data_IF_759927283751
#
_entry.id   IF_759927283751
#
_cell.length_a   1.000
_cell.length_b   1.000
_cell.length_c   1.000
_cell.angle_alpha   90.00
_cell.angle_beta   90.00
_cell.angle_gamma   90.00
#
_symmetry.space_group_name_H-M   'P 1'
#
loop_
_entity.id
_entity.type
_entity.pdbx_description
1 polymer ?
#
# COMPACT_ATOMS: atom_id res chain seq x y z
N UNK A 1 -25.40 4.55 -35.51
CA UNK A 1 -25.39 3.65 -34.03
C UNK A 1 -23.98 4.28 -33.68
N UNK A 2 -23.07 3.25 -33.72
CA UNK A 2 -22.01 2.91 -33.44
C UNK A 2 -20.62 4.09 -33.60
N UNK A 3 -20.77 4.51 -34.47
CA UNK A 3 -19.66 5.82 -35.12
C UNK A 3 -19.76 7.59 -33.91
N UNK A 4 -20.99 7.68 -33.69
CA UNK A 4 -21.73 8.84 -33.10
C UNK A 4 -21.25 8.62 -31.43
N UNK A 5 -21.33 7.58 -31.12
CA UNK A 5 -21.18 6.97 -29.95
C UNK A 5 -19.88 7.24 -29.69
N UNK A 6 -18.71 6.60 -30.81
CA UNK A 6 -17.36 6.36 -30.38
C UNK A 6 -16.87 8.00 -30.38
N UNK A 7 -17.15 9.09 -31.00
CA UNK A 7 -16.73 10.22 -31.00
C UNK A 7 -17.38 11.04 -30.11
N UNK A 8 -18.81 10.74 -29.53
CA UNK A 8 -19.10 11.15 -28.20
C UNK A 8 -18.22 11.33 -27.04
N UNK A 9 -17.77 9.38 -26.72
CA UNK A 9 -16.79 9.13 -25.81
C UNK A 9 -15.24 9.67 -25.15
N UNK A 10 -14.79 10.05 -26.49
CA UNK A 10 -13.18 10.69 -27.03
C UNK A 10 -13.49 12.10 -25.87
N UNK A 11 -14.34 12.57 -25.75
CA UNK A 11 -14.52 13.95 -24.72
C UNK A 11 -14.38 13.79 -23.21
N UNK A 12 -14.84 12.76 -22.74
CA UNK A 12 -15.77 12.57 -21.57
C UNK A 12 -14.59 11.49 -20.68
N UNK A 13 -14.11 10.63 -21.41
CA UNK A 13 -13.36 10.09 -20.79
C UNK A 13 -12.01 10.21 -19.91
N UNK A 14 -11.89 10.31 -18.59
CA UNK A 14 -10.93 10.49 -17.99
C UNK A 14 -10.44 9.32 -16.91
N UNK A 15 -8.67 9.11 -17.11
CA UNK A 15 -8.42 8.36 -16.76
C UNK A 15 -7.94 8.36 -15.23
N UNK A 16 -7.81 8.21 -14.69
CA UNK A 16 -7.10 8.29 -13.24
C UNK A 16 -6.89 6.86 -12.47
N UNK A 17 -5.38 7.38 -12.43
CA UNK A 17 -4.74 5.39 -11.78
C UNK A 17 -4.08 6.11 -10.21
N UNK A 18 -3.76 5.64 -9.27
CA UNK A 18 -3.14 5.34 -8.27
C UNK A 18 -2.28 4.67 -8.19
N UNK A 19 -0.75 4.58 -7.90
CA UNK A 19 0.17 3.17 -7.32
C UNK A 19 -0.32 2.27 -8.06
N UNK A 20 -0.49 1.08 -7.79
CA UNK A 20 -0.67 -0.16 -8.45
C UNK A 20 -2.17 0.28 -9.67
N UNK A 21 -3.05 1.08 -8.95
CA UNK A 21 -4.11 1.32 -10.14
C UNK A 21 -3.29 2.25 -11.11
N UNK A 22 -2.01 3.11 -10.93
CA UNK A 22 -1.75 4.15 -12.38
C UNK A 22 -1.21 2.92 -12.97
N UNK A 23 -0.46 1.43 -12.86
CA UNK A 23 0.26 0.82 -13.65
C UNK A 23 -1.30 -0.19 -14.44
N UNK A 24 -2.16 -0.23 -13.82
CA UNK A 24 -3.25 -0.81 -14.24
C UNK A 24 -3.92 0.70 -15.71
N UNK A 25 -3.76 1.41 -14.84
CA UNK A 25 -4.50 3.08 -16.10
C UNK A 25 -3.37 3.20 -17.41
N UNK A 26 -1.95 2.65 -16.67
CA UNK A 26 -1.24 3.07 -17.72
C UNK A 26 -1.64 1.95 -18.90
N UNK A 27 -1.74 0.55 -18.90
CA UNK A 27 -1.73 -0.67 -19.73
C UNK A 27 -3.45 -0.13 -20.30
N UNK A 28 -4.17 0.16 -19.42
CA UNK A 28 -5.79 0.53 -19.83
C UNK A 28 -5.80 1.92 -21.00
N UNK A 29 -4.82 2.86 -20.80
CA UNK A 29 -4.89 4.07 -21.44
C UNK A 29 -3.70 3.73 -22.98
N UNK A 30 -3.12 2.66 -22.80
CA UNK A 30 -2.27 2.08 -23.90
C UNK A 30 -3.32 1.22 -24.54
N UNK A 31 -3.94 0.61 -24.37
CA UNK A 31 -5.09 -0.15 -25.26
C UNK A 31 -6.03 0.76 -26.13
N UNK A 32 -6.68 1.45 -25.14
CA UNK A 32 -7.46 2.84 -25.65
C UNK A 32 -7.08 2.96 -26.87
N UNK A 33 -5.64 3.62 -26.86
CA UNK A 33 -4.38 4.24 -27.98
C UNK A 33 -4.45 3.16 -29.33
N UNK A 34 -4.12 2.09 -28.74
CA UNK A 34 -4.01 1.22 -29.86
C UNK A 34 -5.27 1.19 -30.66
N UNK A 35 -6.80 1.01 -29.90
CA UNK A 35 -8.05 1.03 -30.39
C UNK A 35 -8.53 2.17 -31.46
N UNK A 36 -7.85 3.14 -31.18
CA UNK A 36 -8.14 4.04 -31.78
C UNK A 36 -9.11 4.83 -30.97
N UNK A 37 -9.39 4.97 -29.86
CA UNK A 37 -10.28 5.53 -28.69
C UNK A 37 -9.75 6.09 -27.68
N UNK A 38 -8.07 6.74 -27.36
CA UNK A 38 -7.73 7.38 -26.51
C UNK A 38 -8.38 7.92 -25.68
N UNK A 39 -8.41 7.97 -24.13
CA UNK A 39 -8.77 8.58 -23.21
C UNK A 39 -8.73 10.40 -23.54
N UNK A 40 -9.38 11.29 -23.10
CA UNK A 40 -9.77 12.23 -22.77
C UNK A 40 -7.95 13.14 -22.58
N UNK A 41 -7.99 12.37 -21.13
CA UNK A 41 -6.82 12.64 -20.48
C UNK A 41 -6.55 11.31 -19.37
N UNK A 42 -5.62 11.37 -19.16
CA UNK A 42 -4.58 10.21 -18.34
C UNK A 42 -3.78 11.42 -16.86
N UNK A 43 -4.17 11.01 -15.89
CA UNK A 43 -4.01 11.02 -14.46
C UNK A 43 -2.91 10.06 -14.02
N UNK A 44 -2.07 10.10 -13.59
CA UNK A 44 -1.05 9.35 -12.86
C UNK A 44 -0.56 9.32 -11.53
N UNK A 45 -0.82 9.18 -10.33
CA UNK A 45 -0.40 9.36 -9.46
C UNK A 45 0.47 8.54 -8.21
N UNK A 46 1.29 8.79 -7.83
CA UNK A 46 2.37 8.24 -7.04
C UNK A 46 2.41 6.67 -7.65
N UNK A 47 2.57 6.70 -8.85
CA UNK A 47 3.30 5.30 -9.68
C UNK A 47 4.33 5.39 -10.42
N UNK A 48 4.82 4.00 -10.69
CA UNK A 48 5.98 4.08 -11.56
C UNK A 48 5.00 3.44 -13.00
N UNK A 49 6.03 3.35 -14.12
CA UNK A 49 6.37 2.71 -15.54
C UNK A 49 6.48 0.92 -15.11
N UNK A 50 6.68 0.37 -13.81
CA UNK A 50 7.44 -0.83 -13.69
C UNK A 50 9.28 -1.16 -13.74
N UNK A 51 9.09 -2.79 -13.88
CA UNK A 51 10.72 -2.93 -14.42
C UNK A 51 11.67 -3.00 -12.95
N UNK A 52 12.77 -3.78 -13.20
CA UNK A 52 13.78 -4.40 -11.99
C UNK A 52 14.16 -3.07 -11.16
N UNK A 53 14.18 -1.78 -11.82
CA UNK A 53 15.34 -0.73 -11.62
C UNK A 53 14.12 0.02 -10.31
N UNK A 54 12.32 -0.33 -10.31
CA UNK A 54 11.18 0.27 -9.30
C UNK A 54 10.97 -0.88 -8.31
N UNK A 55 11.78 -1.77 -7.40
CA UNK A 55 11.27 -2.30 -6.19
C UNK A 55 11.31 -1.53 -5.31
N UNK A 56 10.37 -1.04 -4.35
CA UNK A 56 10.54 -0.20 -3.22
C UNK A 56 11.36 -0.34 -2.38
N UNK A 57 12.15 0.54 -2.26
CA UNK A 57 12.83 0.90 -1.42
C UNK A 57 12.93 0.19 -0.37
N UNK A 58 14.30 -0.94 -0.16
CA UNK A 58 15.16 -1.92 0.67
C UNK A 58 14.58 -1.98 1.48
N UNK A 59 14.51 -1.01 2.47
CA UNK A 59 14.11 0.25 3.81
C UNK A 59 12.33 -0.18 4.09
N UNK A 60 11.49 -0.29 2.95
CA UNK A 60 10.42 -0.24 3.19
C UNK A 60 9.48 -1.73 3.26
N UNK A 61 10.43 -2.48 2.41
CA UNK A 61 9.97 -4.07 2.23
C UNK A 61 9.78 -4.90 3.18
N UNK A 62 10.66 -4.82 4.92
CA UNK A 62 10.42 -5.33 5.87
C UNK A 62 9.16 -4.60 6.83
N UNK A 63 8.86 -3.43 6.59
CA UNK A 63 7.46 -2.84 7.05
C UNK A 63 6.40 -3.51 6.99
N UNK A 64 6.56 -3.81 4.49
CA UNK A 64 5.54 -4.13 4.35
C UNK A 64 4.85 -5.10 4.60
N UNK A 65 6.38 -5.98 4.46
CA UNK A 65 5.82 -7.69 5.40
C UNK A 65 5.60 -7.38 7.08
N UNK A 66 5.86 -6.65 7.43
CA UNK A 66 5.13 -6.31 9.16
C UNK A 66 4.06 -6.35 9.27
N UNK A 67 3.35 -4.97 8.14
CA UNK A 67 1.88 -5.11 7.84
C UNK A 67 0.84 -5.93 7.12
N UNK A 68 1.56 -6.73 6.56
CA UNK A 68 0.98 -8.11 5.04
C UNK A 68 1.02 -8.96 7.23
N UNK A 69 2.09 -9.09 7.55
CA UNK A 69 1.55 -10.36 9.21
C UNK A 69 1.13 -9.64 10.43
N UNK A 70 0.54 -8.69 10.33
CA UNK A 70 -0.01 -7.96 11.45
C UNK A 70 -1.38 -8.62 11.84
N UNK A 71 -1.80 -9.55 13.34
CA UNK A 71 -2.45 -10.07 13.78
C UNK A 71 -3.82 -9.47 13.65
N UNK A 72 -3.43 -7.82 14.15
CA UNK A 72 -4.62 -7.11 14.14
C UNK A 72 -5.41 -6.17 13.18
N UNK A 73 -5.83 -5.90 12.83
CA UNK A 73 -6.49 -4.36 12.11
C UNK A 73 -5.66 -3.40 12.77
N UNK A 74 -5.77 -3.03 14.05
CA UNK A 74 -4.82 -1.63 14.67
C UNK A 74 -3.42 -1.97 14.64
N UNK A 75 -3.18 -2.81 14.76
CA UNK A 75 -1.55 -3.35 14.83
C UNK A 75 -1.18 -2.47 13.62
N UNK A 76 -1.99 -3.13 11.91
CA UNK A 76 -1.58 -2.90 10.64
C UNK A 76 -1.64 -1.89 10.48
N UNK A 77 -2.95 -0.97 11.09
CA UNK A 77 -3.11 0.61 10.72
C UNK A 77 -1.85 1.17 11.06
N UNK A 78 -1.55 1.13 12.33
CA UNK A 78 -0.37 1.85 13.25
C UNK A 78 1.02 1.43 12.14
N UNK A 79 1.27 0.46 11.56
CA UNK A 79 2.15 0.37 11.09
C UNK A 79 2.27 0.61 9.24
N UNK A 80 0.84 0.49 8.81
CA UNK A 80 0.44 0.83 7.46
C UNK A 80 0.99 2.81 7.44
N UNK A 81 0.25 3.79 8.43
CA UNK A 81 -0.10 5.03 8.23
C UNK A 81 1.35 5.53 7.97
N UNK A 82 2.41 4.87 8.72
CA UNK A 82 3.59 5.65 8.44
C UNK A 82 4.13 5.43 7.19
N UNK A 83 3.32 4.49 6.28
CA UNK A 83 3.91 4.34 4.89
C UNK A 83 3.32 4.86 3.47
N UNK A 84 1.92 5.02 4.57
CA UNK A 84 0.84 6.00 3.57
C UNK A 84 1.00 8.06 3.81
N UNK A 85 1.38 8.19 4.61
CA UNK A 85 1.79 9.26 5.08
C UNK A 85 2.81 9.97 5.54
N UNK A 86 3.01 11.43 5.10
CA UNK A 86 4.06 12.12 5.74
C UNK A 86 4.09 12.14 7.40
N UNK A 87 5.49 11.75 7.94
CA UNK A 87 5.48 11.65 9.19
C UNK A 87 4.56 13.12 9.99
N UNK A 88 4.47 14.18 9.59
CA UNK A 88 4.00 15.46 10.06
C UNK A 88 2.67 15.27 10.69
N UNK A 89 2.08 14.25 9.67
CA UNK A 89 0.64 14.10 9.56
C UNK A 89 0.57 12.71 10.48
N UNK A 90 1.34 12.00 10.72
CA UNK A 90 1.36 10.71 11.35
C UNK A 90 1.56 10.94 12.87
N UNK A 91 2.70 12.35 13.16
CA UNK A 91 3.12 12.71 14.13
C UNK A 91 2.13 13.48 14.84
N UNK A 92 1.29 14.15 14.22
CA UNK A 92 -0.47 14.34 15.18
C UNK A 92 -1.25 13.59 15.35
N UNK A 93 -1.21 12.58 14.44
CA UNK A 93 -2.17 11.34 15.07
C UNK A 93 -1.52 10.42 16.23
N UNK A 94 -0.18 10.42 16.68
CA UNK A 94 0.43 9.77 17.50
C UNK A 94 0.24 10.58 18.99
N UNK A 95 0.27 12.51 18.75
CA UNK A 95 0.33 13.44 20.19
C UNK A 95 -1.21 13.01 20.64
N UNK A 96 -2.07 13.08 19.50
CA UNK A 96 -3.34 13.13 20.21
C UNK A 96 -4.03 11.54 20.79
N UNK A 97 -3.03 10.90 20.44
CA UNK A 97 -3.40 9.31 21.65
C UNK A 97 -2.34 9.03 22.34
N UNK A 98 -1.72 10.41 22.95
CA UNK A 98 -0.78 10.17 24.64
C UNK A 98 -2.45 10.98 25.62
N UNK A 99 -3.30 9.95 26.17
CA UNK A 99 -4.34 10.29 26.45
C UNK A 99 -3.70 11.39 27.73
N UNK A 100 -4.64 12.64 27.66
CA UNK A 100 -4.23 13.79 28.47
C UNK A 100 -4.69 12.82 30.23
N UNK A 101 -5.34 11.57 30.32
CA UNK A 101 -5.18 11.00 31.32
C UNK A 101 -4.14 10.99 31.57
N UNK A 102 -3.35 10.74 31.08
CA UNK A 102 -1.43 10.18 31.83
C UNK A 102 -1.24 11.11 32.07
N UNK A 103 -1.23 12.51 32.10
CA UNK A 103 -0.22 13.80 32.45
C UNK A 103 -1.64 14.21 33.34
N UNK A 104 -2.58 13.97 33.43
CA UNK A 104 -3.65 14.34 34.51
C UNK A 104 -3.23 13.30 35.48
N UNK A 105 -3.23 12.23 35.96
CA UNK A 105 -3.06 11.38 36.78
C UNK A 105 -1.22 11.12 37.24
N UNK A 106 -0.36 11.66 36.35
CA UNK A 106 1.08 12.05 37.33
C UNK A 106 0.78 13.26 37.19
N UNK A 107 0.12 14.61 37.42
CA UNK A 107 -0.32 15.44 37.83
C UNK A 107 -0.67 15.61 39.42
N UNK A 108 -1.53 14.38 39.64
CA UNK A 108 -2.48 13.79 41.00
C UNK A 108 -1.58 13.36 41.98
N UNK A 109 -0.94 12.29 41.21
CA UNK A 109 0.10 11.30 42.20
C UNK A 109 1.45 12.19 42.25
N UNK A 110 1.61 13.23 41.88
CA UNK A 110 2.98 14.20 42.23
C UNK A 110 2.58 14.95 43.08
N UNK A 111 1.11 15.62 43.21
CA UNK A 111 0.36 16.70 44.27
C UNK A 111 0.02 15.82 45.84
N UNK A 112 -0.03 14.65 45.42
CA UNK A 112 -0.24 13.49 46.13
C UNK A 112 -0.09 13.88 48.00
N UNK A 113 1.60 14.33 47.89
CA UNK A 113 1.86 14.49 49.67
C UNK A 113 1.93 15.83 49.91
N UNK A 114 1.59 17.00 48.96
CA UNK A 114 1.47 18.22 49.44
C UNK A 114 -0.13 18.98 50.05
N UNK A 115 -1.07 17.46 49.74
CA UNK A 115 -2.50 17.73 50.56
C UNK A 115 -2.77 16.90 51.92
N UNK A 116 -1.79 16.92 52.62
CA UNK A 116 -1.91 16.55 53.79
C UNK A 116 -2.48 17.27 54.88
N UNK A 117 -1.76 18.58 54.70
CA UNK A 117 -1.83 20.16 55.53
C UNK A 117 -3.12 20.39 55.20
N UNK A 118 -3.72 20.51 54.25
CA UNK A 118 -5.19 21.27 54.11
C UNK A 118 -6.26 20.66 54.02
N UNK A 119 -6.44 19.41 54.55
CA UNK A 119 -7.37 18.64 54.99
C UNK A 119 -8.59 19.24 55.89
N UNK A 120 -7.95 19.97 56.86
CA UNK A 120 -9.09 20.42 57.78
C UNK A 120 -10.28 21.67 57.41
N UNK A 121 -9.97 22.17 56.15
CA UNK A 121 -10.78 22.93 55.10
C UNK A 121 -11.71 22.96 54.11
N UNK A 122 -11.04 22.09 53.73
CA UNK A 122 -11.50 21.76 52.40
C UNK A 122 -12.27 20.57 52.58
N UNK A 123 -13.36 19.82 53.48
CA UNK A 123 -14.65 19.05 53.16
C UNK A 123 -15.83 19.76 52.46
N UNK A 124 -15.86 21.44 52.65
CA UNK A 124 -16.83 22.16 52.47
C UNK A 124 -16.56 22.73 50.65
N UNK A 125 -14.73 23.08 50.64
CA UNK A 125 -14.73 23.45 49.17
C UNK A 125 -14.62 22.00 48.52
N UNK A 126 -14.26 20.93 48.71
CA UNK A 126 -14.15 19.90 48.34
C UNK A 126 -15.99 19.37 47.92
N UNK A 127 -16.35 19.28 48.58
CA UNK A 127 -17.58 18.72 48.11
C UNK A 127 -18.56 19.81 47.35
N UNK A 128 -18.51 21.66 47.61
CA UNK A 128 -18.82 22.37 46.66
C UNK A 128 -17.93 22.47 45.02
N UNK A 129 -16.81 21.82 45.18
CA UNK A 129 -16.07 21.47 43.88
C UNK A 129 -16.42 20.46 43.05
N UNK A 130 -16.57 19.18 43.78
CA UNK A 130 -17.38 17.73 43.60
C UNK A 130 -18.51 18.32 43.03
N UNK A 131 -19.32 19.30 43.25
CA UNK A 131 -20.70 19.62 43.22
C UNK A 131 -20.53 20.41 41.86
N UNK A 132 -19.51 21.24 42.02
CA UNK A 132 -19.41 22.30 40.67
C UNK A 132 -18.69 21.60 39.78
N UNK A 133 -17.74 20.57 39.80
CA UNK A 133 -17.32 19.47 38.80
C UNK A 133 -18.14 18.72 38.30
N UNK A 134 -19.13 18.35 39.01
CA UNK A 134 -20.40 17.56 38.71
C UNK A 134 -21.55 18.20 37.71
N UNK A 135 -21.74 19.34 38.56
CA UNK A 135 -22.50 20.31 37.36
C UNK A 135 -21.99 20.67 36.19
N UNK A 136 -20.43 20.76 36.11
CA UNK A 136 -19.81 21.19 34.64
C UNK A 136 -19.46 19.48 33.40
N UNK A 137 -20.23 18.46 34.60
CA UNK A 137 -19.88 17.27 34.01
C UNK A 137 -21.41 16.70 33.36
N UNK A 138 -22.87 17.63 34.30
CA UNK A 138 -23.96 17.46 33.71
C UNK A 138 -24.47 18.58 32.46
N UNK A 139 -23.21 19.38 32.25
CA UNK A 139 -23.81 19.79 30.61
C UNK A 139 -23.51 18.85 29.81
N UNK A 140 -24.64 18.06 29.37
CA UNK A 140 -24.53 17.73 27.92
C UNK A 140 -24.15 18.65 27.31
N UNK A 141 -22.67 18.59 26.80
CA UNK A 141 -22.06 18.94 25.71
C UNK A 141 -22.11 17.32 25.51
N UNK A 142 -23.01 17.53 24.33
CA UNK A 142 -22.60 15.23 23.20
C UNK A 142 -20.98 15.82 23.22
N UNK A 143 -20.53 15.12 23.86
CA UNK A 143 -18.99 14.71 23.78
C UNK A 143 -18.57 13.73 22.20
N UNK A 144 -18.64 14.86 21.35
CA UNK A 144 -18.29 14.55 20.10
C UNK A 144 -16.98 14.03 20.38
N UNK A 145 -16.75 12.25 20.53
CA UNK A 145 -15.67 12.27 21.06
C UNK A 145 -14.10 12.75 20.46
N UNK A 146 -13.19 13.37 20.83
CA UNK A 146 -12.11 13.93 20.33
C UNK A 146 -11.32 12.65 20.03
N UNK A 147 -11.92 12.19 18.42
CA UNK A 147 -11.02 11.34 17.61
C UNK A 147 -9.15 12.11 17.32
N UNK A 148 -8.61 11.37 17.77
CA UNK A 148 -7.04 11.70 17.13
C UNK A 148 -7.64 11.77 15.85
N UNK A 149 -6.98 12.46 14.53
CA UNK A 149 -7.08 12.49 13.73
C UNK A 149 -5.98 10.44 13.23
N UNK A 150 -5.15 10.24 14.18
CA UNK A 150 -5.19 8.67 13.99
C UNK A 150 -6.70 7.67 14.47
N UNK A 151 -6.98 7.83 15.28
CA UNK A 151 -8.30 7.26 15.70
C UNK A 151 -9.54 7.13 14.76
N UNK A 152 -9.62 8.46 13.88
CA UNK A 152 -10.86 8.51 12.77
C UNK A 152 -9.77 8.06 11.81
N UNK A 153 -9.00 8.35 11.14
CA UNK A 153 -8.20 7.60 9.85
C UNK A 153 -8.54 5.89 10.53
N UNK A 154 -8.28 5.50 11.97
CA UNK A 154 -8.09 4.25 12.07
C UNK A 154 -9.83 3.60 12.25
N UNK A 155 -10.65 4.34 12.55
CA UNK A 155 -12.51 4.14 12.27
C UNK A 155 -12.65 3.85 11.30
N UNK A 156 -12.28 4.69 10.19
CA UNK A 156 -12.53 4.84 8.77
C UNK A 156 -11.97 3.92 8.23
N UNK A 157 -10.74 3.39 8.74
CA UNK A 157 -10.02 2.24 8.22
C UNK A 157 -10.62 0.63 8.17
N UNK A 158 -11.16 0.47 10.05
CA UNK A 158 -11.55 -0.79 10.38
C UNK A 158 -12.80 -0.81 9.61
N UNK A 159 -13.75 0.15 9.40
CA UNK A 159 -15.09 0.32 8.77
C UNK A 159 -14.96 -0.09 7.76
N UNK A 160 -14.06 0.53 6.76
CA UNK A 160 -13.62 0.06 5.21
C UNK A 160 -12.82 -1.26 4.75
N UNK A 161 -12.22 -1.81 6.06
CA UNK A 161 -11.19 -2.83 5.80
C UNK A 161 -12.00 -3.99 5.41
N UNK A 162 -11.66 -3.95 3.95
CA UNK A 162 -12.27 -5.47 3.95
C UNK A 162 -10.99 -6.88 4.46
N UNK A 163 -10.32 -6.72 5.46
CA UNK A 163 -9.92 -7.76 6.50
C UNK A 163 -10.40 -8.13 7.73
N UNK A 164 -11.69 -7.85 7.66
CA UNK A 164 -12.66 -8.53 8.90
C UNK A 164 -12.66 -10.68 9.34
N UNK A 165 -11.78 -10.92 8.30
CA UNK A 165 -11.58 -12.03 8.42
C UNK A 165 -10.17 -12.49 7.96
N UNK A 166 -9.23 -13.54 8.93
CA UNK A 166 -8.09 -13.99 8.79
C UNK A 166 -7.34 -13.53 7.32
N UNK A 167 -6.22 -13.21 7.71
CA UNK A 167 -5.12 -12.79 6.57
C UNK A 167 -4.80 -13.83 5.63
N UNK A 168 -4.87 -14.99 6.09
CA UNK A 168 -4.95 -16.33 5.39
C UNK A 168 -6.28 -16.41 4.31
N UNK A 169 -7.44 -15.52 4.48
CA UNK A 169 -7.85 -15.69 3.30
C UNK A 169 -7.80 -14.57 1.89
N UNK A 170 -6.95 -14.24 2.47
CA UNK A 170 -6.44 -12.73 2.19
C UNK A 170 -4.74 -13.03 1.03
N UNK A 171 -4.38 -14.49 1.54
CA UNK A 171 -3.30 -14.53 0.65
C UNK A 171 -2.67 -14.04 -0.21
N UNK A 172 -3.67 -15.33 -1.31
CA UNK A 172 -3.51 -15.18 -2.87
C UNK A 172 -4.35 -13.98 -3.51
N UNK A 173 -5.05 -12.94 -2.54
CA UNK A 173 -5.01 -12.03 -3.70
C UNK A 173 -3.67 -10.76 -3.00
N UNK A 174 -3.07 -10.79 -1.95
CA UNK A 174 -2.05 -10.21 -1.51
C UNK A 174 -0.59 -10.23 -2.34
N UNK A 175 -0.49 -11.50 -2.69
CA UNK A 175 0.29 -12.67 -3.37
C UNK A 175 0.26 -11.94 -4.81
N UNK A 176 -1.00 -11.83 -5.20
CA UNK A 176 -1.34 -11.49 -6.42
C UNK A 176 -0.78 -10.15 -6.83
N UNK A 177 -1.47 -9.29 -6.03
CA UNK A 177 -0.96 -8.08 -5.89
C UNK A 177 0.44 -7.47 -5.90
N UNK A 178 1.11 -8.19 -4.85
CA UNK A 178 2.71 -7.79 -4.88
C UNK A 178 2.96 -8.44 -6.21
N UNK A 179 2.60 -9.54 -6.97
CA UNK A 179 3.38 -10.26 -8.20
C UNK A 179 3.13 -9.22 -9.10
N UNK A 180 1.74 -8.88 -9.30
CA UNK A 180 1.11 -7.46 -10.20
C UNK A 180 2.45 -6.32 -9.85
N UNK A 181 2.50 -5.79 -8.96
CA UNK A 181 3.50 -4.97 -8.56
C UNK A 181 4.91 -5.29 -9.38
N UNK A 182 5.38 -6.50 -8.88
CA UNK A 182 7.01 -6.73 -8.82
C UNK A 182 7.35 -7.01 -10.38
N UNK A 183 6.17 -7.48 -11.19
CA UNK A 183 6.36 -8.16 -12.42
C UNK A 183 5.79 -6.76 -13.74
N UNK A 184 5.01 -6.11 -13.09
CA UNK A 184 4.96 -5.04 -14.24
C UNK A 184 5.69 -4.09 -14.91
N UNK A 185 6.20 -4.22 -16.01
CA UNK A 185 6.55 -3.03 -16.90
C UNK A 185 5.60 -3.02 -18.15
N UNK A 186 5.83 -1.32 -18.15
CA UNK A 186 5.95 -0.69 -19.47
C UNK A 186 7.07 -0.04 -20.04
N UNK A 187 7.75 -0.55 -21.55
CA UNK A 187 8.54 -0.18 -22.10
C UNK A 187 8.43 1.46 -22.23
N UNK A 188 9.61 2.45 -22.57
CA UNK A 188 10.08 3.32 -23.19
C UNK A 188 8.97 3.95 -24.32
N UNK A 189 9.20 2.80 -25.49
CA UNK A 189 8.56 2.91 -26.23
C UNK A 189 7.10 2.87 -26.29
N UNK A 190 6.35 2.03 -25.55
CA UNK A 190 4.95 1.89 -25.34
C UNK A 190 4.14 3.13 -24.51
N UNK A 191 4.96 3.63 -23.34
CA UNK A 191 4.84 4.66 -22.79
C UNK A 191 5.06 5.91 -23.43
N UNK A 192 5.77 6.23 -25.03
CA UNK A 192 5.72 7.08 -25.50
C UNK A 192 4.50 7.12 -26.44
N UNK A 193 3.96 6.57 -26.73
CA UNK A 193 2.07 6.62 -27.01
C UNK A 193 1.10 7.09 -26.92
N UNK A 194 1.19 7.32 -25.37
CA UNK A 194 0.52 7.86 -24.58
C UNK A 194 1.03 9.57 -24.64
N UNK A 195 2.08 10.05 -24.98
CA UNK A 195 2.69 11.25 -25.08
C UNK A 195 2.43 11.66 -26.79
N UNK A 196 2.47 11.04 -28.02
CA UNK A 196 2.71 11.34 -29.04
C UNK A 196 1.27 11.58 -30.06
N UNK A 197 1.73 12.47 -30.44
CA UNK A 197 0.76 12.48 -31.94
C UNK A 197 -0.43 13.68 -31.24
N UNK A 198 -1.46 14.32 -32.42
CA UNK A 198 -2.48 15.09 -31.67
C UNK A 198 -3.68 14.61 -31.27
N UNK A 199 -4.01 13.30 -31.22
CA UNK A 199 -5.12 12.28 -30.51
C UNK A 199 -4.48 12.40 -29.24
N UNK A 200 -3.51 12.11 -28.75
CA UNK A 200 -3.10 10.97 -27.27
C UNK A 200 -3.51 11.93 -26.31
N UNK A 201 -3.88 11.00 -24.75
CA UNK A 201 -4.39 11.76 -23.97
C UNK A 201 -3.34 12.86 -23.10
N UNK A 202 -4.15 14.08 -23.38
CA UNK A 202 -3.47 14.69 -21.79
C UNK A 202 -2.88 14.06 -20.43
N UNK A 203 -1.79 14.47 -20.31
CA UNK A 203 -1.22 13.48 -19.17
C UNK A 203 -0.74 14.46 -18.11
N UNK A 204 -1.41 13.97 -17.02
CA UNK A 204 -0.68 14.27 -15.62
C UNK A 204 -0.03 13.41 -15.29
N UNK A 205 1.61 13.42 -14.12
CA UNK A 205 1.82 12.36 -13.46
C UNK A 205 1.85 13.41 -12.03
N UNK A 206 1.45 12.98 -10.55
CA UNK A 206 1.80 13.25 -9.75
C UNK A 206 2.88 11.98 -9.03
N UNK A 207 3.66 13.21 -8.40
CA UNK A 207 4.64 12.47 -7.34
C UNK A 207 4.49 13.41 -6.27
N UNK A 208 4.48 12.40 -5.02
CA UNK A 208 4.50 12.80 -3.23
C UNK A 208 5.74 12.69 -3.14
N UNK A 209 6.54 13.69 -2.39
CA UNK A 209 7.64 14.09 -1.81
C UNK A 209 8.61 13.25 -1.18
N UNK A 210 7.69 13.14 -0.01
CA UNK A 210 8.16 11.71 0.81
C UNK A 210 7.32 10.34 0.56
N UNK A 211 7.15 9.72 -0.70
CA UNK A 211 6.37 8.89 -0.73
C UNK A 211 7.48 7.71 -0.50
N UNK A 212 7.30 6.81 0.98
CA UNK A 212 8.45 5.98 0.68
C UNK A 212 7.93 4.57 0.41
N UNK A 213 6.59 4.05 -0.38
CA UNK A 213 6.41 3.25 -1.22
C UNK A 213 6.97 3.32 -2.37
N UNK A 214 6.75 4.44 -2.74
CA UNK A 214 7.17 4.84 -4.24
C UNK A 214 7.56 6.03 -4.42
N UNK A 215 9.22 5.97 -4.49
CA UNK A 215 9.75 6.98 -4.36
C UNK A 215 9.95 8.14 -5.47
N UNK A 216 9.51 9.68 -5.34
CA UNK A 216 8.99 10.82 -6.86
C UNK A 216 9.91 10.23 -7.93
N UNK A 217 11.00 10.00 -7.61
CA UNK A 217 12.10 9.56 -9.05
C UNK A 217 11.49 9.06 -9.89
N UNK A 218 10.89 8.33 -9.42
CA UNK A 218 9.83 7.10 -10.89
C UNK A 218 8.78 7.91 -11.41
N UNK A 219 7.98 8.86 -10.68
CA UNK A 219 7.24 9.64 -11.21
C UNK A 219 7.54 10.24 -12.33
N UNK A 220 9.04 11.39 -11.90
CA UNK A 220 9.27 11.80 -12.55
C UNK A 220 9.92 11.36 -13.90
N UNK A 221 10.55 9.97 -13.99
CA UNK A 221 11.46 9.17 -14.97
C UNK A 221 9.70 8.46 -15.58
N UNK A 222 8.93 8.19 -15.30
CA UNK A 222 7.53 7.68 -16.06
C UNK A 222 7.29 8.94 -16.65
N UNK A 223 6.72 10.38 -16.22
CA UNK A 223 6.98 11.57 -17.15
C UNK A 223 7.90 12.29 -18.37
N UNK A 224 8.88 11.44 -18.02
CA UNK A 224 9.40 12.06 -19.53
C UNK A 224 10.00 11.09 -20.55
N UNK A 225 9.50 9.21 -19.90
CA UNK A 225 9.23 8.52 -20.75
C UNK A 225 7.47 8.66 -21.76
N UNK A 226 6.79 9.19 -21.00
CA UNK A 226 5.55 9.46 -22.27
C UNK A 226 5.72 10.74 -23.01
N UNK A 227 6.84 11.64 -22.52
CA UNK A 227 7.08 13.02 -23.24
C UNK A 227 5.39 13.99 -23.06
N UNK A 228 5.96 14.50 -25.00
CA UNK A 228 4.86 15.29 -25.10
C UNK A 228 4.94 16.88 -23.98
N UNK A 229 3.50 16.99 -23.83
CA UNK A 229 2.75 18.30 -23.11
C UNK A 229 2.46 17.65 -21.83
N UNK A 230 3.49 16.14 -21.37
CA UNK A 230 2.87 15.44 -19.79
C UNK A 230 3.42 16.75 -19.10
N UNK A 231 2.31 16.73 -17.97
CA UNK A 231 2.80 17.90 -16.43
C UNK A 231 3.08 16.64 -15.73
N UNK A 232 4.31 16.85 -14.66
CA UNK A 232 4.31 16.87 -13.36
C UNK A 232 4.30 17.48 -12.56
N UNK A 233 3.65 16.78 -11.33
CA UNK A 233 3.28 17.92 -10.45
C UNK A 233 3.65 17.37 -9.04
N UNK A 234 4.90 17.88 -7.95
CA UNK A 234 5.49 17.18 -7.07
C UNK A 234 4.84 18.31 -5.67
N UNK A 235 4.53 17.20 -5.10
CA UNK A 235 3.57 17.67 -3.76
C UNK A 235 4.91 17.22 -3.30
N UNK A 236 5.84 18.36 -2.72
CA UNK A 236 7.13 17.51 -2.01
C UNK A 236 6.99 17.98 -0.82
N UNK A 237 6.43 17.73 0.04
CA UNK A 237 6.08 17.33 1.33
C UNK A 237 5.56 16.30 1.73
N UNK A 238 4.44 15.81 0.97
CA UNK A 238 3.52 14.78 1.15
C UNK A 238 3.94 13.60 1.42
N UNK A 239 2.82 12.31 1.73
CA UNK A 239 3.02 10.87 1.33
C UNK A 239 2.46 10.32 0.15
N UNK A 240 2.50 9.02 0.22
CA UNK A 240 2.24 8.32 -0.61
C UNK A 240 0.36 8.80 -0.79
N UNK A 241 -0.68 9.16 0.04
CA UNK A 241 -1.81 9.50 0.38
C UNK A 241 -1.87 10.96 0.28
N UNK A 242 -1.62 11.71 -1.08
CA UNK A 242 -1.63 13.12 -1.13
C UNK A 242 -2.83 13.59 -1.29
N UNK A 243 -4.45 12.88 -1.66
CA UNK A 243 -5.48 12.97 -2.00
C UNK A 243 -6.23 13.34 -0.31
N UNK A 244 -5.68 12.96 0.25
CA UNK A 244 -5.82 12.82 2.10
C UNK A 244 -5.27 14.11 2.72
N UNK A 245 -3.63 14.02 2.48
CA UNK A 245 -3.10 14.98 2.93
C UNK A 245 -2.85 16.72 2.53
N UNK A 246 -3.97 16.82 0.60
CA UNK A 246 -3.88 17.90 0.27
C UNK A 246 -5.07 17.62 -0.50
N UNK A 247 -6.25 17.20 0.16
CA UNK A 247 -7.58 17.13 -0.50
C UNK A 247 -7.92 17.90 -1.77
N UNK A 248 -7.74 19.59 -1.48
CA UNK A 248 -8.29 20.47 -2.01
C UNK A 248 -7.35 20.52 -3.23
N UNK A 249 -6.40 20.77 -3.04
CA UNK A 249 -5.07 20.83 -3.56
C UNK A 249 -5.36 19.84 -4.83
N UNK A 250 -5.07 19.14 -4.74
CA UNK A 250 -4.99 17.40 -5.61
C UNK A 250 -6.18 17.60 -6.13
N UNK A 251 -7.68 17.73 -5.89
CA UNK A 251 -8.85 17.80 -6.50
C UNK A 251 -8.89 18.85 -7.30
N UNK A 252 -8.04 20.19 -6.92
CA UNK A 252 -8.61 21.50 -7.57
C UNK A 252 -7.35 21.12 -9.19
N UNK A 253 -6.26 20.03 -8.68
CA UNK A 253 -5.37 19.70 -10.13
C UNK A 253 -6.13 18.96 -10.88
N UNK A 254 -6.55 18.18 -10.73
CA UNK A 254 -7.11 17.05 -11.00
C UNK A 254 -8.23 17.59 -12.45
N UNK A 255 -9.63 18.69 -11.18
CA UNK A 255 -10.37 18.94 -12.04
C UNK A 255 -9.58 20.18 -13.05
N UNK A 256 -8.72 21.09 -13.14
CA UNK A 256 -7.84 21.72 -13.83
C UNK A 256 -7.69 20.88 -15.16
N UNK A 257 -6.66 19.91 -14.48
CA UNK A 257 -6.55 19.07 -16.03
C UNK A 257 -7.63 18.20 -16.38
N UNK A 258 -8.92 17.93 -16.18
CA UNK A 258 -10.21 17.23 -17.08
C UNK A 258 -10.62 18.71 -17.64
N UNK A 259 -10.60 19.94 -16.94
CA UNK A 259 -11.43 20.72 -17.73
C UNK A 259 -10.58 21.44 -18.94
N UNK A 260 -8.98 21.68 -18.60
CA UNK A 260 -8.32 21.81 -19.73
C UNK A 260 -8.16 20.77 -21.01
N UNK A 261 -8.42 19.56 -20.63
CA UNK A 261 -8.40 18.82 -21.22
C UNK A 261 -9.78 18.41 -22.24
N UNK A 262 -11.17 18.45 -21.46
CA UNK A 262 -12.17 18.94 -22.12
C UNK A 262 -12.05 19.91 -23.34
N UNK A 263 -11.12 21.36 -22.79
CA UNK A 263 -11.45 22.56 -23.63
C UNK A 263 -10.61 22.35 -24.64
N UNK A 264 -9.68 21.47 -25.11
CA UNK A 264 -8.57 21.46 -25.68
C UNK A 264 -8.94 20.23 -26.92
N UNK A 265 -10.13 19.51 -26.54
CA UNK A 265 -11.04 18.79 -27.68
C UNK A 265 -12.33 18.95 -28.05
N UNK A 266 -12.76 20.96 -27.21
CA UNK A 266 -13.82 21.24 -28.17
C UNK A 266 -15.32 21.43 -27.52
N UNK A 267 -14.56 20.68 -26.05
CA UNK A 267 -15.95 20.78 -25.29
C UNK A 267 -15.95 22.20 -25.19
N UNK A 268 -17.78 22.43 -24.94
CA UNK A 268 -18.33 23.61 -24.41
C UNK A 268 -17.60 24.37 -23.04
N UNK A 269 -17.08 25.04 -22.47
CA UNK A 269 -16.66 25.81 -21.16
C UNK A 269 -15.01 25.68 -21.40
N UNK A 270 -14.61 27.13 -21.75
CA UNK A 270 -13.44 27.81 -21.27
C UNK A 270 -12.96 27.53 -19.92
N UNK A 271 -12.03 27.13 -19.64
CA UNK A 271 -11.42 27.00 -18.08
C UNK A 271 -11.30 28.59 -17.84
N UNK A 272 -12.22 29.27 -16.79
CA UNK A 272 -11.97 30.49 -16.56
C UNK A 272 -10.59 30.85 -16.07
N UNK A 273 -9.52 31.73 -16.39
CA UNK A 273 -8.45 32.17 -15.88
C UNK A 273 -8.14 32.44 -14.46
N UNK A 274 -9.81 32.86 -13.43
CA UNK A 274 -9.37 32.56 -12.30
C UNK A 274 -9.71 32.08 -11.90
N UNK A 275 -10.53 30.43 -12.33
CA UNK A 275 -9.92 29.27 -11.64
C UNK A 275 -8.33 28.33 -11.57
N UNK A 276 -7.83 28.72 -12.92
CA UNK A 276 -6.35 28.41 -13.01
C UNK A 276 -5.33 29.15 -12.08
N UNK A 277 -5.62 30.40 -12.33
CA UNK A 277 -5.36 31.36 -10.90
C UNK A 277 -5.08 31.00 -9.67
N UNK A 278 -6.33 30.61 -9.55
CA UNK A 278 -6.84 30.31 -8.11
C UNK A 278 -6.04 28.79 -7.49
N UNK A 279 -6.13 27.78 -8.48
CA UNK A 279 -5.45 26.73 -8.29
C UNK A 279 -4.00 26.61 -8.19
N UNK A 280 -3.52 27.43 -8.92
CA UNK A 280 -1.97 27.44 -9.41
C UNK A 280 -1.65 28.36 -7.74
N UNK A 281 -1.99 29.25 -7.28
CA UNK A 281 -1.57 29.84 -6.31
C UNK A 281 -2.14 28.99 -4.81
N UNK A 282 -3.09 27.72 -4.84
CA UNK A 282 -3.33 26.73 -4.11
C UNK A 282 -2.19 25.96 -4.06
N UNK A 283 -1.34 25.23 -5.39
CA UNK A 283 -0.47 24.51 -5.29
C UNK A 283 1.18 25.03 -5.00
N UNK A 284 1.13 26.57 -5.04
CA UNK A 284 2.18 27.19 -4.71
C UNK A 284 2.26 27.12 -3.11
N UNK A 285 1.16 27.32 -2.64
CA UNK A 285 0.93 27.13 -1.04
C UNK A 285 1.27 26.21 -0.58
N UNK A 286 1.13 24.59 -0.89
CA UNK A 286 1.42 23.81 -0.96
C UNK A 286 3.00 23.34 -1.01
N UNK A 287 3.68 23.96 -1.61
CA UNK A 287 5.03 23.82 -2.18
C UNK A 287 5.10 22.85 -3.31
N UNK A 288 3.79 22.48 -4.18
CA UNK A 288 3.86 21.63 -5.38
C UNK A 288 4.14 22.57 -6.57
N UNK A 289 5.58 21.69 -7.04
CA UNK A 289 5.94 21.89 -8.23
C UNK A 289 5.86 20.93 -9.13
N UNK A 290 5.42 22.48 -10.08
CA UNK A 290 4.76 22.46 -11.35
C UNK A 290 6.10 22.30 -12.57
N UNK A 291 6.20 20.94 -13.19
CA UNK A 291 7.31 21.16 -14.62
C UNK A 291 6.07 20.57 -15.73
N UNK A 292 6.84 20.90 -16.79
CA UNK A 292 6.50 20.16 -17.90
C UNK A 292 7.48 19.04 -18.39
N UNK A 293 7.34 18.06 -19.09
CA UNK A 293 8.37 16.59 -18.86
C UNK A 293 9.86 16.94 -19.66
N UNK A 294 9.57 17.91 -20.51
CA UNK A 294 10.96 17.89 -21.11
C UNK A 294 11.84 19.41 -20.55
N UNK A 295 11.35 19.74 -19.09
CA UNK A 295 12.07 20.32 -17.94
C UNK A 295 12.78 19.53 -17.38
N UNK A 296 12.46 18.17 -17.05
CA UNK A 296 12.99 17.43 -15.83
C UNK A 296 14.52 16.83 -16.52
N UNK A 297 15.54 17.14 -16.06
CA UNK A 297 16.67 16.76 -16.37
C UNK A 297 16.59 15.95 -15.68
N UNK A 298 17.74 14.56 -16.74
CA UNK A 298 18.27 13.81 -17.03
C UNK A 298 19.00 13.35 -15.81
N UNK A 299 18.59 13.18 -14.47
CA UNK A 299 19.38 13.11 -13.13
C UNK A 299 18.90 11.50 -13.26
N UNK A 300 19.67 11.07 -13.89
CA UNK A 300 20.10 9.35 -13.65
C UNK A 300 20.69 9.25 -12.31
N UNK A 301 20.22 8.06 -11.71
CA UNK A 301 21.39 7.67 -10.86
C UNK A 301 22.65 7.02 -11.30
N UNK A 302 23.77 7.49 -10.57
CA UNK A 302 25.15 6.76 -11.26
C UNK A 302 24.77 4.99 -11.49
N UNK A 303 25.36 4.58 -12.52
CA UNK A 303 25.14 3.03 -12.75
C UNK A 303 25.72 2.43 -12.04
N UNK A 304 26.41 3.12 -11.47
CA UNK A 304 27.18 1.50 -9.85
C UNK A 304 25.75 1.49 -9.04
N UNK A 305 25.21 2.58 -8.46
CA UNK A 305 23.76 2.61 -7.62
C UNK A 305 23.06 0.83 -8.16
N UNK A 306 22.90 1.36 -9.61
CA UNK A 306 22.07 -0.21 -10.24
C UNK A 306 22.65 -1.35 -9.86
N UNK A 307 24.59 -1.00 -10.42
CA UNK A 307 24.78 -2.51 -10.13
C UNK A 307 24.60 -3.01 -8.46
N UNK A 308 25.07 -2.20 -7.70
CA UNK A 308 24.97 -2.70 -6.84
C UNK A 308 24.10 -3.30 -6.00
N UNK A 309 22.56 -3.12 -6.49
CA UNK A 309 21.79 -3.42 -6.09
C UNK A 309 21.46 -5.07 -6.88
N UNK A 310 21.94 -5.07 -8.20
CA UNK A 310 21.79 -6.59 -8.61
C UNK A 310 22.94 -7.29 -7.94
N UNK A 311 24.21 -6.80 -7.27
CA UNK A 311 24.68 -7.73 -6.42
C UNK A 311 24.22 -8.18 -5.33
N UNK A 312 23.32 -7.25 -4.49
CA UNK A 312 22.46 -7.68 -3.17
C UNK A 312 21.28 -8.65 -3.82
N UNK A 313 20.72 -8.42 -4.81
CA UNK A 313 19.37 -9.05 -5.34
C UNK A 313 20.15 -10.67 -5.60
N UNK A 314 21.03 -11.02 -6.23
CA UNK A 314 22.19 -11.97 -6.27
C UNK A 314 22.31 -12.29 -4.87
N UNK A 315 23.16 -11.65 -4.12
CA UNK A 315 23.03 -12.33 -2.52
C UNK A 315 21.85 -12.82 -1.80
N UNK A 316 20.85 -12.05 -2.28
CA UNK A 316 19.33 -12.91 -1.29
C UNK A 316 18.91 -13.80 -1.92
N UNK A 317 19.07 -13.86 -3.60
CA UNK A 317 18.47 -14.93 -4.05
C UNK A 317 18.84 -16.32 -4.56
N UNK A 318 20.16 -16.33 -4.00
CA UNK A 318 20.95 -17.08 -4.58
C UNK A 318 20.69 -18.56 -3.24
N UNK A 319 21.14 -18.02 -1.83
CA UNK A 319 20.41 -19.18 -0.87
C UNK A 319 19.06 -19.50 -0.95
N UNK A 320 17.66 -18.68 -1.44
CA UNK A 320 17.02 -19.46 -1.79
C UNK A 320 16.60 -20.31 -2.40
N UNK A 321 17.15 -20.16 -3.52
CA UNK A 321 17.89 -21.25 -4.94
C UNK A 321 18.16 -22.49 -4.33
N UNK A 322 19.45 -22.51 -3.41
CA UNK A 322 20.06 -23.47 -2.62
C UNK A 322 19.41 -24.30 -1.59
N UNK A 323 18.73 -23.52 -1.05
CA UNK A 323 17.56 -23.98 -0.01
C UNK A 323 16.39 -25.03 -1.02
N UNK A 324 15.97 -24.60 -1.93
CA UNK A 324 15.10 -25.34 -2.45
C UNK A 324 15.57 -26.26 -3.38
N UNK A 325 16.78 -26.31 -3.93
CA UNK A 325 17.81 -27.02 -4.52
C UNK A 325 18.06 -28.51 -3.01
N UNK A 326 18.81 -28.44 -1.88
CA UNK A 326 18.61 -28.90 -0.65
C UNK A 326 17.45 -29.38 -0.31
N UNK A 327 16.21 -28.75 -0.34
CA UNK A 327 15.24 -29.11 0.36
C UNK A 327 15.08 -30.51 -0.98
N UNK A 328 14.61 -30.26 -2.46
CA UNK A 328 14.63 -31.16 -3.16
C UNK A 328 14.95 -31.94 -3.17
N UNK A 329 16.82 -31.92 -2.55
CA UNK A 329 17.18 -33.41 -2.36
C UNK A 329 17.53 -34.11 -1.44
N UNK A 330 17.15 -33.30 0.21
CA UNK A 330 16.29 -34.38 1.00
C UNK A 330 15.12 -35.18 1.10
N UNK A 331 14.04 -34.31 0.25
CA UNK A 331 12.84 -35.20 -0.32
C UNK A 331 12.96 -36.15 -1.39
N UNK A 332 14.37 -36.35 -2.15
CA UNK A 332 13.96 -37.27 -2.86
C UNK A 332 14.94 -38.44 -1.75
N UNK A 333 15.90 -37.96 -1.08
CA UNK A 333 16.54 -39.27 -0.04
C UNK A 333 15.28 -39.46 0.94
N UNK A 334 14.33 -39.04 1.49
CA UNK A 334 13.62 -39.42 2.21
C UNK A 334 12.81 -40.75 1.81
N UNK A 335 12.20 -39.96 0.27
CA UNK A 335 11.41 -40.86 -0.30
C UNK A 335 12.20 -42.38 -0.78
N UNK A 336 13.64 -42.23 -0.90
CA UNK A 336 13.73 -43.56 -1.58
C UNK A 336 14.32 -44.38 -0.28
N UNK A 337 14.61 -43.89 0.65
CA UNK A 337 15.10 -44.06 2.33
C UNK A 337 13.61 -44.85 2.91
N UNK A 338 12.35 -44.21 2.54
CA UNK A 338 11.13 -45.02 2.88
C UNK A 338 10.68 -46.41 1.80
N UNK A 339 10.84 -45.48 0.72
CA UNK A 339 11.03 -46.96 -0.30
C UNK A 339 11.70 -48.60 -0.22
N UNK A 340 12.87 -48.03 0.69
CA UNK A 340 13.71 -48.92 1.33
C UNK A 340 13.38 -49.82 2.24
N UNK A 341 12.92 -48.99 3.20
CA UNK A 341 12.44 -49.36 4.40
C UNK A 341 11.46 -50.35 3.87
N UNK A 342 9.88 -50.03 2.91
CA UNK A 342 9.21 -50.64 2.55
C UNK A 342 9.61 -52.04 2.33
N UNK A 343 10.57 -51.85 1.33
CA UNK A 343 11.26 -53.25 0.52
C UNK A 343 11.58 -54.10 1.43
N UNK A 344 12.41 -53.65 2.48
CA UNK A 344 13.05 -54.68 3.30
C UNK A 344 12.12 -55.24 4.77
N UNK A 345 11.55 -54.06 5.22
CA UNK A 345 10.22 -54.29 6.50
C UNK A 345 8.84 -55.18 5.96
N UNK A 346 8.67 -55.01 5.04
CA UNK A 346 7.41 -55.77 4.84
C UNK A 346 7.65 -57.60 4.31
N UNK A 347 8.94 -57.56 3.81
CA UNK A 347 9.24 -59.05 3.56
C UNK A 347 9.66 -59.35 5.07
N UNK A 348 10.31 -58.88 6.10
CA UNK A 348 10.90 -59.30 7.19
C UNK A 348 9.99 -59.33 7.98
N UNK A 349 8.79 -58.62 7.74
CA UNK A 349 7.27 -58.61 8.58
C UNK A 349 6.63 -60.12 8.38
N UNK A 350 6.47 -60.19 7.02
CA UNK A 350 6.12 -61.67 6.72
C UNK A 350 6.69 -62.84 6.64
N UNK A 351 7.96 -62.81 6.95
CA UNK A 351 9.17 -63.72 7.12
C UNK A 351 8.64 -64.10 8.77
N UNK A 352 8.82 -63.11 9.50
CA UNK A 352 8.62 -63.11 11.30
C UNK A 352 7.08 -63.40 11.29
N UNK A 353 5.97 -63.46 10.98
CA UNK A 353 4.38 -63.85 10.90
C UNK A 353 4.51 -65.33 10.76
N UNK A 354 4.77 -65.51 9.06
CA UNK A 354 5.03 -66.66 9.09
C UNK A 354 5.42 -67.83 9.73
N UNK A 355 6.73 -67.38 10.30
CA UNK A 355 7.54 -68.16 11.30
C UNK A 355 6.46 -68.66 12.72
N UNK A 356 5.65 -67.72 13.12
CA UNK A 356 4.93 -67.39 14.26
C UNK A 356 3.47 -68.06 14.15
N UNK A 357 3.63 -68.50 12.47
CA UNK A 357 2.11 -69.10 12.42
C UNK A 357 2.02 -70.68 12.37
N UNK A 358 3.56 -70.81 12.09
CA UNK A 358 4.15 -72.32 11.83
C UNK A 358 3.86 -72.78 13.28
N UNK A 359 4.42 -71.98 14.25
CA UNK A 359 4.53 -72.20 16.09
C UNK A 359 2.98 -72.30 16.15
N UNK A 360 1.92 -72.58 15.83
CA UNK A 360 0.93 -72.71 16.20
C UNK A 360 -0.30 -71.64 16.91
N UNK A 361 0.81 -70.44 16.96
CA UNK A 361 0.06 -68.88 17.95
C UNK A 361 -1.10 -68.70 17.35
N UNK A 362 -2.34 -68.40 18.03
CA UNK A 362 -3.58 -68.18 17.39
C UNK A 362 -3.64 -66.83 17.40
N UNK A 363 -2.94 -65.81 17.37
CA UNK A 363 -2.40 -64.81 17.45
C UNK A 363 -1.90 -63.88 16.37
N UNK A 364 -0.79 -65.05 15.76
CA UNK A 364 -0.43 -64.81 14.26
C UNK A 364 -1.23 -64.71 13.29
N UNK A 365 -2.68 -65.51 13.12
CA UNK A 365 -3.15 -65.71 11.79
C UNK A 365 -4.10 -64.61 11.62
N UNK A 366 -4.63 -63.95 13.00
CA UNK A 366 -5.55 -63.06 12.91
C UNK A 366 -4.68 -61.69 12.40
N UNK A 367 -3.22 -61.58 12.76
CA UNK A 367 -2.94 -60.36 12.50
C UNK A 367 -1.86 -60.19 10.87
N UNK A 368 -2.00 -61.53 10.11
CA UNK A 368 -1.66 -61.83 8.80
C UNK A 368 -3.06 -61.38 8.03
N UNK A 369 -4.21 -61.59 8.62
CA UNK A 369 -5.62 -61.75 7.57
C UNK A 369 -5.56 -60.10 8.06
N UNK A 370 -5.42 -58.96 8.79
CA UNK A 370 -5.25 -57.32 8.57
C UNK A 370 -4.15 -56.99 7.78
N UNK A 371 -3.21 -57.91 8.00
CA UNK A 371 -2.00 -56.84 7.14
C UNK A 371 -2.17 -57.19 5.39
N UNK A 372 -2.69 -58.07 4.96
CA UNK A 372 -2.96 -57.94 3.81
C UNK A 372 -4.31 -57.21 2.85
N UNK A 373 -4.73 -56.46 3.93
CA UNK A 373 -5.88 -55.11 3.36
C UNK A 373 -5.21 -53.99 3.67
N UNK A 374 -4.30 -53.37 3.82
CA UNK A 374 -3.71 -52.47 4.19
C UNK A 374 -1.91 -52.77 2.84
#
# INVERSE_FOLDING_TARGET
>A
GGMIARERLHYRLHVVGWSLGGMIAQELSLLLVEMGCPPASLALVCTHSGGWRLLPPLSSLPKLVAVALSPSSETRIRRILPLHYAPEVTKLCVLATTPFCEVLMRFLTVSAPFCEGLMRFSVGFFALLVQYLSSMLECEEEEEPVWSAGSVLAGVYEERSPFRRSILAYLPGVVGHLLAALTHHVSRQRLSRLGAGPNAPDCVVVAAGRDRLIPKCHSADLARRIGGGTELLEFSENGHMVNTERRDEFNGALMLHFRRSAARRGAPGAVPPSLEDDVCASLERVKCVRRRAGDIGDKRPPAWRVLLGWWFLLLLVTPIFWSVRAVGGAVRRTAALLTAFARIGVPLAAWVLSGMARCGVPFAAYLLSHCVEL
#
